data_IF_933638965607
#
_entry.id   IF_933638965607
#
_cell.length_a   1.000
_cell.length_b   1.000
_cell.length_c   1.000
_cell.angle_alpha   90.00
_cell.angle_beta   90.00
_cell.angle_gamma   90.00
#
_symmetry.space_group_name_H-M   'P 1'
#
loop_
_entity.id
_entity.type
_entity.pdbx_description
1 polymer ?
#
# COMPACT_ATOMS: atom_id res chain seq x y z
N UNK A 1 -19.55 -8.63 17.40
CA UNK A 1 -18.54 -8.31 16.86
C UNK A 1 -18.03 -7.16 16.84
N UNK A 2 -16.73 -7.48 17.60
CA UNK A 2 -15.53 -6.33 17.88
C UNK A 2 -15.00 -5.81 16.73
N UNK A 3 -15.63 -4.78 15.63
CA UNK A 3 -15.09 -4.03 14.93
C UNK A 3 -13.86 -3.28 16.08
N UNK A 4 -12.68 -4.12 16.19
CA UNK A 4 -11.56 -3.62 16.02
C UNK A 4 -11.33 -2.88 15.21
N UNK A 5 -11.39 -1.22 15.31
CA UNK A 5 -11.04 -0.45 14.26
C UNK A 5 -9.20 -0.03 14.56
N UNK A 6 -8.85 -1.27 13.80
CA UNK A 6 -7.39 -1.41 14.22
C UNK A 6 -6.98 -0.19 13.39
N UNK A 7 -6.29 0.95 14.27
CA UNK A 7 -5.67 2.09 13.36
C UNK A 7 -4.36 1.59 12.63
N UNK A 8 -3.44 0.59 13.26
CA UNK A 8 -2.73 -0.58 12.57
C UNK A 8 -2.89 0.26 11.12
N UNK A 9 -4.28 -0.05 10.30
CA UNK A 9 -4.52 -0.57 9.32
C UNK A 9 -4.93 1.08 8.17
N UNK A 10 -4.96 1.79 9.10
CA UNK A 10 -4.42 3.27 9.05
C UNK A 10 -2.85 3.70 7.33
N UNK A 11 -3.49 4.03 6.48
CA UNK A 11 -2.26 4.38 5.41
C UNK A 11 -2.04 6.02 5.62
N UNK A 12 -0.89 6.71 6.29
CA UNK A 12 -0.57 7.86 6.33
C UNK A 12 0.52 8.21 5.35
N UNK A 13 0.59 9.67 4.64
CA UNK A 13 1.06 10.12 3.54
C UNK A 13 2.18 10.48 4.38
N UNK A 14 3.44 9.76 4.15
CA UNK A 14 4.70 10.32 4.95
C UNK A 14 5.70 11.37 3.97
N UNK A 15 5.32 11.09 2.68
CA UNK A 15 5.50 11.69 2.09
C UNK A 15 4.82 12.03 -0.02
N UNK A 16 5.02 13.01 -0.69
CA UNK A 16 4.11 12.35 -2.10
C UNK A 16 4.65 11.39 -2.87
N UNK A 17 3.11 10.78 -2.58
CA UNK A 17 2.97 9.45 -3.34
C UNK A 17 3.68 8.32 -2.18
N UNK A 18 3.83 8.03 -0.84
CA UNK A 18 4.29 7.60 -0.33
C UNK A 18 3.56 7.54 1.24
N UNK A 19 2.82 5.99 1.44
CA UNK A 19 2.11 5.75 1.98
C UNK A 19 2.83 4.68 3.00
N UNK A 20 2.31 4.89 4.45
CA UNK A 20 3.03 4.21 5.67
C UNK A 20 1.70 4.01 6.65
N UNK A 21 1.50 2.28 6.91
CA UNK A 21 0.44 2.34 8.43
C UNK A 21 1.57 2.21 9.68
N UNK A 22 0.50 2.33 10.26
CA UNK A 22 1.65 1.98 12.26
C UNK A 22 1.75 0.35 12.02
N UNK A 23 0.92 -0.38 11.11
CA UNK A 23 1.69 -2.13 11.20
C UNK A 23 2.64 -2.33 10.39
N UNK A 24 3.22 -0.99 9.77
CA UNK A 24 4.82 -1.08 9.09
C UNK A 24 4.41 -1.37 7.26
N UNK A 25 3.13 -1.76 7.07
CA UNK A 25 3.00 -1.49 5.39
C UNK A 25 3.39 -0.43 4.91
N UNK A 26 3.94 -0.42 3.63
CA UNK A 26 4.34 0.79 2.64
C UNK A 26 3.78 0.57 1.26
N UNK A 27 2.89 1.90 0.86
CA UNK A 27 2.60 1.84 -0.29
C UNK A 27 3.30 3.07 -1.00
N UNK A 28 4.19 2.82 -2.05
CA UNK A 28 4.32 3.65 -3.15
C UNK A 28 3.75 3.52 -4.12
N UNK A 29 3.71 4.72 -4.88
CA UNK A 29 3.84 4.86 -6.57
C UNK A 29 4.97 4.38 -7.42
N UNK A 30 5.59 3.31 -7.77
CA UNK A 30 6.36 3.14 -8.65
C UNK A 30 6.22 3.08 -9.94
N UNK A 31 7.25 3.60 -11.16
CA UNK A 31 7.57 3.64 -12.34
C UNK A 31 8.38 2.51 -12.39
N UNK A 32 8.54 1.49 -13.30
CA UNK A 32 9.99 0.67 -13.30
C UNK A 32 9.30 -0.35 -13.86
N UNK A 33 9.59 -1.93 -13.54
CA UNK A 33 9.52 -3.27 -13.70
C UNK A 33 9.80 -3.65 -12.28
N UNK A 34 8.56 -4.38 -11.95
CA UNK A 34 8.39 -5.98 -11.56
C UNK A 34 9.16 -6.68 -11.56
N UNK A 35 9.32 -7.49 -10.17
CA UNK A 35 10.73 -8.18 -10.24
C UNK A 35 10.65 -9.45 -11.54
N UNK A 36 9.48 -9.60 -11.78
CA UNK A 36 9.12 -10.62 -13.11
C UNK A 36 9.54 -10.04 -14.04
N UNK A 37 9.93 -8.96 -14.30
CA UNK A 37 10.36 -8.20 -15.74
C UNK A 37 9.07 -7.51 -16.07
N UNK A 38 7.87 -6.84 -15.51
CA UNK A 38 6.44 -6.64 -15.98
C UNK A 38 6.93 -5.54 -15.93
N UNK A 39 6.51 -4.25 -16.80
CA UNK A 39 6.58 -3.05 -16.16
C UNK A 39 5.00 -2.96 -15.10
N UNK A 40 5.84 -2.12 -14.56
CA UNK A 40 4.96 -1.47 -13.58
C UNK A 40 4.26 -0.25 -13.91
N UNK A 41 4.47 0.71 -14.38
CA UNK A 41 3.45 1.38 -15.07
C UNK A 41 3.01 2.10 -14.05
N UNK A 42 3.63 2.84 -13.71
CA UNK A 42 3.00 4.11 -12.03
C UNK A 42 1.62 3.45 -12.07
N UNK A 43 2.29 1.92 -11.39
CA UNK A 43 0.93 1.35 -10.37
C UNK A 43 1.22 1.52 -9.17
N UNK A 44 0.73 1.50 -7.90
CA UNK A 44 0.80 1.57 -6.29
C UNK A 44 1.28 -0.26 -5.93
N UNK A 45 2.18 0.08 -5.53
CA UNK A 45 3.00 -1.04 -5.43
C UNK A 45 2.92 -1.12 -3.39
N UNK A 46 2.02 -2.02 -2.69
CA UNK A 46 1.94 -2.12 -0.98
C UNK A 46 3.14 -3.50 -0.87
N UNK A 47 3.93 -3.01 0.13
CA UNK A 47 4.86 -3.82 0.82
C UNK A 47 4.66 -4.38 2.30
N UNK A 48 4.98 -5.26 2.85
CA UNK A 48 4.68 -5.35 4.06
C UNK A 48 5.59 -4.87 4.97
N UNK A 49 5.95 -4.69 6.12
CA UNK A 49 6.62 -4.27 7.39
C UNK A 49 8.21 -5.44 7.18
N UNK A 50 8.35 -6.60 6.29
CA UNK A 50 9.21 -6.72 5.87
C UNK A 50 9.99 -6.78 4.76
N UNK A 51 9.40 -5.61 3.72
CA UNK A 51 10.13 -5.12 2.60
C UNK A 51 9.19 -5.85 1.55
N UNK A 52 8.77 -7.11 1.89
CA UNK A 52 8.01 -7.60 0.84
C UNK A 52 7.05 -7.08 -0.13
N UNK A 53 6.99 -7.83 -1.57
CA UNK A 53 5.84 -6.74 -2.10
C UNK A 53 4.85 -7.92 -0.95
N UNK A 54 3.31 -7.22 -1.75
CA UNK A 54 2.24 -7.95 -1.28
C UNK A 54 1.32 -7.91 -2.12
N UNK A 55 1.08 -6.44 -2.92
CA UNK A 55 0.27 -6.46 -3.65
C UNK A 55 0.25 -5.53 -4.59
N UNK A 56 -0.18 -5.25 -5.89
CA UNK A 56 0.21 -3.96 -6.89
C UNK A 56 -1.23 -3.55 -7.59
N UNK A 57 -1.69 -2.51 -7.40
CA UNK A 57 -2.84 -2.23 -8.30
C UNK A 57 -2.90 -0.40 -8.75
N UNK A 58 -3.34 -0.49 -10.42
CA UNK A 58 -3.30 1.17 -10.64
C UNK A 58 -3.97 2.25 -10.00
N UNK A 59 -4.44 1.99 -9.18
CA UNK A 59 -5.38 2.34 -8.29
C UNK A 59 -5.06 2.26 -6.62
N UNK A 60 -4.56 3.44 -5.60
CA UNK A 60 -4.22 3.57 -4.65
C UNK A 60 -5.80 3.28 -3.40
N UNK A 61 -6.58 3.59 -3.70
CA UNK A 61 -7.75 2.99 -3.24
C UNK A 61 -8.57 1.87 -3.12
N UNK A 62 -8.25 1.35 -3.87
CA UNK A 62 -8.69 0.01 -4.70
C UNK A 62 -7.39 -1.26 -3.60
N UNK A 63 -6.32 -0.65 -4.13
CA UNK A 63 -5.02 -1.27 -3.66
C UNK A 63 -5.31 -1.43 -1.89
N UNK A 64 -5.95 -0.73 -1.43
CA UNK A 64 -5.84 -0.48 0.05
C UNK A 64 -6.95 -1.39 0.39
N UNK A 65 -8.60 -0.72 -0.08
CA UNK A 65 -9.70 -1.64 0.03
C UNK A 65 -9.66 -3.34 -0.07
N UNK A 66 -8.80 -3.67 -0.79
CA UNK A 66 -8.38 -5.08 -1.31
C UNK A 66 -7.94 -5.46 -0.18
N UNK A 67 -6.67 -4.92 0.16
CA UNK A 67 -6.20 -5.53 1.61
C UNK A 67 -6.35 -5.13 3.03
N UNK A 68 -7.58 -4.42 3.03
CA UNK A 68 -8.34 -4.15 4.54
C UNK A 68 -7.61 -2.70 5.13
N UNK A 69 -6.95 -2.36 4.00
CA UNK A 69 -5.89 -1.14 4.65
C UNK A 69 -7.45 -0.13 4.33
N UNK A 70 -6.89 1.55 5.05
CA UNK A 70 -7.65 2.69 4.42
C UNK A 70 -6.58 3.99 4.09
N UNK A 71 -7.27 4.98 3.66
CA UNK A 71 -6.25 6.16 3.51
C UNK A 71 -7.07 7.09 4.46
N UNK A 72 -5.58 7.64 5.65
CA UNK A 72 -5.96 8.85 6.11
C UNK A 72 -6.05 10.03 5.55
N UNK A 73 -7.58 10.61 5.20
CA UNK A 73 -8.27 11.67 4.70
C UNK A 73 -8.42 12.72 5.85
#
# INVERSE_FOLDING_TARGET
MHACTDKSNVMHEVEPGVYVSESGFTARCEDGLTPNGNPVGRRWVLRDASGVWVDVNQYRHDLFEQNGLRTAY
#
